data_IF_129290089288
#
_entry.id   IF_129290089288
#
_cell.length_a   1.000
_cell.length_b   1.000
_cell.length_c   1.000
_cell.angle_alpha   90.00
_cell.angle_beta   90.00
_cell.angle_gamma   90.00
#
_symmetry.space_group_name_H-M   'P 1'
#
loop_
_entity.id
_entity.type
_entity.pdbx_description
1 polymer ?
#
# COMPACT_ATOMS: atom_id res chain seq x y z
N UNK A 1 31.44 19.12 14.71
CA UNK A 1 30.26 19.84 14.44
C UNK A 1 29.65 19.37 12.93
N UNK A 2 28.22 18.27 12.99
CA UNK A 2 27.49 18.96 11.90
C UNK A 2 27.95 18.59 10.12
N UNK A 3 28.64 17.27 9.76
CA UNK A 3 28.40 16.83 8.63
C UNK A 3 26.57 17.03 8.00
N UNK A 4 26.55 18.12 7.62
CA UNK A 4 25.37 18.59 7.12
C UNK A 4 24.94 17.81 6.14
N UNK A 5 23.79 17.13 5.63
CA UNK A 5 22.32 17.16 4.75
C UNK A 5 23.29 17.04 3.46
N UNK A 6 23.81 15.56 3.24
CA UNK A 6 23.51 14.92 1.94
C UNK A 6 22.21 14.59 1.27
N UNK A 7 21.69 15.68 0.56
CA UNK A 7 20.66 14.83 -0.23
C UNK A 7 20.42 13.84 -0.88
N UNK A 8 19.19 12.84 -0.77
CA UNK A 8 18.90 12.00 -1.22
C UNK A 8 17.82 12.73 -2.38
N UNK A 9 17.77 12.90 -3.21
CA UNK A 9 17.24 13.56 -4.34
C UNK A 9 15.90 12.31 -4.49
N UNK A 10 14.95 13.74 -5.39
CA UNK A 10 13.84 13.34 -5.81
C UNK A 10 14.10 12.20 -6.47
N UNK A 11 13.37 11.02 -6.22
CA UNK A 11 13.06 9.75 -7.05
C UNK A 11 10.80 10.36 -7.19
N UNK A 12 10.55 10.81 -7.63
CA UNK A 12 9.19 11.12 -7.82
C UNK A 12 9.04 11.81 -9.01
N UNK A 13 9.83 11.30 -9.90
CA UNK A 13 9.27 11.37 -11.86
C UNK A 13 10.35 9.82 -12.57
N UNK A 14 8.89 9.38 -13.23
CA UNK A 14 9.16 8.37 -13.73
C UNK A 14 8.98 7.41 -13.61
N UNK A 15 7.89 6.52 -12.67
CA UNK A 15 7.48 5.20 -12.19
C UNK A 15 6.79 4.43 -13.55
N UNK A 16 7.69 4.13 -14.38
CA UNK A 16 7.33 3.20 -15.32
C UNK A 16 6.77 1.37 -14.80
N UNK A 17 5.39 1.22 -14.88
CA UNK A 17 5.17 -0.05 -14.21
C UNK A 17 5.57 -1.29 -15.35
N UNK A 18 6.92 -1.09 -15.45
CA UNK A 18 7.74 -2.21 -16.28
C UNK A 18 8.11 -3.32 -15.64
N UNK A 19 7.10 -4.19 -14.77
CA UNK A 19 7.60 -5.61 -14.36
C UNK A 19 6.16 -6.54 -15.18
N UNK A 20 6.02 -6.85 -16.68
CA UNK A 20 5.35 -8.34 -16.76
C UNK A 20 5.70 -9.24 -15.99
N UNK A 21 5.07 -9.28 -14.45
CA UNK A 21 5.55 -10.65 -13.73
C UNK A 21 4.05 -10.68 -12.85
N UNK A 22 2.82 -12.02 -13.03
CA UNK A 22 1.82 -11.89 -12.62
C UNK A 22 1.73 -11.37 -11.04
N UNK A 23 1.40 -10.48 -10.78
CA UNK A 23 2.02 -10.10 -9.59
C UNK A 23 0.75 -11.05 -8.80
N UNK A 24 1.31 -11.60 -7.48
CA UNK A 24 1.29 -12.86 -6.07
C UNK A 24 0.70 -12.02 -5.33
N UNK A 25 -0.79 -12.85 -5.26
CA UNK A 25 -1.83 -12.63 -4.30
C UNK A 25 -1.12 -12.65 -2.72
N UNK A 26 -0.25 -14.11 -3.05
CA UNK A 26 0.25 -14.47 -1.67
C UNK A 26 1.70 -13.56 -1.34
N UNK A 27 2.33 -13.04 -2.10
CA UNK A 27 3.49 -11.71 -1.86
C UNK A 27 2.76 -10.78 -1.31
N UNK A 28 1.23 -10.54 -2.14
CA UNK A 28 1.02 -9.20 -1.38
C UNK A 28 0.13 -9.33 -0.05
N UNK A 29 -0.14 -10.15 0.11
CA UNK A 29 -0.50 -10.88 1.77
C UNK A 29 0.68 -10.92 2.78
N UNK A 30 1.40 -11.16 2.44
CA UNK A 30 3.09 -11.31 2.91
C UNK A 30 3.69 -9.98 3.15
N UNK A 31 3.49 -9.04 2.21
CA UNK A 31 3.59 -7.61 1.99
C UNK A 31 3.61 -7.25 3.10
N UNK A 32 1.82 -7.42 2.79
CA UNK A 32 1.01 -6.24 3.81
C UNK A 32 1.03 -6.62 5.35
N UNK A 33 1.22 -7.81 5.26
CA UNK A 33 1.33 -8.48 6.92
C UNK A 33 2.51 -8.07 7.38
N UNK A 34 3.97 -7.94 6.87
CA UNK A 34 5.53 -7.74 7.39
C UNK A 34 5.11 -6.40 7.36
N UNK A 35 4.86 -5.24 6.78
CA UNK A 35 4.79 -3.94 6.53
C UNK A 35 3.81 -2.89 7.00
N UNK A 36 2.35 -3.38 6.97
CA UNK A 36 1.38 -2.65 7.24
C UNK A 36 0.87 -3.49 8.53
N UNK A 37 0.15 -4.15 8.40
CA UNK A 37 -0.58 -5.30 9.71
C UNK A 37 0.74 -5.02 10.83
N UNK A 38 1.73 -5.46 11.26
CA UNK A 38 2.57 -5.76 12.04
C UNK A 38 3.08 -4.55 12.53
N UNK A 39 2.58 -3.17 12.05
CA UNK A 39 3.12 -1.76 12.22
C UNK A 39 2.31 -0.77 12.53
N UNK A 40 0.91 -0.70 12.05
CA UNK A 40 -0.17 -0.29 12.58
C UNK A 40 -1.26 -0.88 12.72
N UNK A 41 -1.27 -2.12 13.29
CA UNK A 41 -1.84 -3.31 13.64
C UNK A 41 -3.56 -3.50 13.02
N UNK A 42 -3.66 -2.68 12.07
CA UNK A 42 -4.57 -2.37 10.60
C UNK A 42 -4.33 -3.90 10.16
N UNK A 43 -5.82 -4.80 10.30
CA UNK A 43 -6.39 -5.94 9.61
C UNK A 43 -6.22 -5.61 8.00
N UNK A 44 -6.19 -6.21 6.55
CA UNK A 44 -6.61 -5.72 5.79
C UNK A 44 -7.87 -5.62 5.07
N UNK A 45 -9.08 -6.44 5.99
CA UNK A 45 -10.34 -6.51 5.52
C UNK A 45 -10.91 -4.75 6.82
N UNK A 46 -10.27 -4.87 7.67
CA UNK A 46 -9.97 -3.43 8.94
C UNK A 46 -9.41 -1.98 7.57
N UNK A 47 -8.83 -2.20 7.01
CA UNK A 47 -7.78 -1.69 6.05
C UNK A 47 -9.19 -1.01 4.93
N UNK A 48 -9.61 -2.15 4.15
CA UNK A 48 -10.81 -2.18 3.03
C UNK A 48 -11.88 -1.08 3.45
N UNK A 49 -13.14 -1.92 4.98
CA UNK A 49 -13.96 -0.56 5.59
C UNK A 49 -13.29 0.99 5.81
N UNK A 50 -11.94 1.39 6.32
CA UNK A 50 -11.19 2.78 6.63
C UNK A 50 -11.16 3.42 5.38
N UNK A 51 -10.84 2.49 4.10
CA UNK A 51 -10.87 3.22 3.22
C UNK A 51 -12.15 3.71 2.14
N UNK A 52 -13.07 2.72 3.02
CA UNK A 52 -14.74 2.66 1.87
C UNK A 52 -14.48 2.74 0.81
N UNK A 53 -13.90 2.16 0.59
CA UNK A 53 -14.19 1.45 -0.90
C UNK A 53 -15.16 0.60 -1.21
N UNK A 54 -16.07 0.54 -2.19
CA UNK A 54 -17.00 0.18 -2.61
C UNK A 54 -17.03 -0.82 -4.25
N UNK A 55 -16.21 -0.71 -4.78
CA UNK A 55 -15.86 -1.49 -6.01
C UNK A 55 -14.37 -1.54 -6.42
N UNK A 56 -14.14 -2.39 -7.24
CA UNK A 56 -12.19 -2.72 -7.50
C UNK A 56 -11.93 -1.22 -7.93
N UNK A 57 -12.75 -0.40 -8.58
CA UNK A 57 -12.35 0.64 -9.22
C UNK A 57 -12.16 2.10 -8.36
N UNK A 58 -12.66 2.00 -7.60
CA UNK A 58 -12.22 2.83 -5.93
C UNK A 58 -11.24 2.33 -5.57
N UNK A 59 -11.25 1.31 -5.13
CA UNK A 59 -9.55 0.40 -5.06
C UNK A 59 -8.40 0.90 -6.12
N UNK A 60 -8.57 1.05 -7.15
CA UNK A 60 -7.30 0.87 -8.41
C UNK A 60 -7.11 2.11 -8.48
N UNK A 61 -8.10 3.14 -7.99
CA UNK A 61 -7.89 4.97 -8.07
C UNK A 61 -6.96 5.39 -6.36
N UNK A 62 -7.53 4.44 -5.55
CA UNK A 62 -6.58 4.87 -4.16
C UNK A 62 -5.14 4.60 -4.53
N UNK A 63 -4.55 3.80 -5.75
CA UNK A 63 -3.60 2.99 -5.89
C UNK A 63 -2.73 3.80 -7.46
N UNK A 64 -3.44 4.45 -7.87
CA UNK A 64 -3.04 5.88 -8.90
C UNK A 64 -1.97 6.42 -8.50
N UNK A 65 -1.51 7.32 -9.16
CA UNK A 65 -0.14 8.62 -8.54
C UNK A 65 0.82 7.54 -7.43
N UNK A 66 1.40 6.52 -7.85
CA UNK A 66 1.97 6.02 -6.73
C UNK A 66 1.49 5.29 -5.55
N UNK A 67 0.00 4.76 -5.90
CA UNK A 67 -0.47 5.32 -3.98
C UNK A 67 -0.71 6.71 -3.13
N UNK A 68 -0.67 7.86 -3.28
CA UNK A 68 -0.85 9.19 -3.12
C UNK A 68 -2.09 9.25 -2.48
N UNK A 69 -3.09 9.04 -3.53
CA UNK A 69 -4.90 8.94 -2.44
C UNK A 69 -4.39 7.76 -1.50
N UNK A 70 -4.15 7.08 -1.66
CA UNK A 70 -4.44 6.04 -0.77
C UNK A 70 -3.51 6.50 1.09
N UNK A 71 -2.59 7.36 0.76
CA UNK A 71 -2.08 7.70 1.97
C UNK A 71 -2.64 8.61 2.83
N UNK A 72 -3.16 9.56 1.50
CA UNK A 72 -3.80 10.84 2.13
C UNK A 72 -5.07 10.80 2.96
N UNK A 73 -5.86 9.44 2.12
CA UNK A 73 -7.78 8.63 2.59
C UNK A 73 -6.69 8.13 3.88
N UNK A 74 -5.87 7.66 4.43
CA UNK A 74 -5.66 7.20 5.69
C UNK A 74 -4.94 8.11 6.67
N UNK A 75 -4.59 9.14 6.36
CA UNK A 75 -4.09 10.36 7.54
C UNK A 75 -5.43 10.71 7.65
N UNK A 76 -6.48 11.43 6.70
CA UNK A 76 -7.61 11.52 7.24
C UNK A 76 -8.64 10.90 7.66
N UNK A 77 -8.39 9.32 8.10
CA UNK A 77 -8.86 8.71 8.88
C UNK A 77 -8.15 8.32 10.53
N UNK A 78 -7.09 8.97 10.63
CA UNK A 78 -5.90 9.20 11.40
C UNK A 78 -5.11 7.99 11.50
N UNK A 79 -5.20 7.39 10.85
CA UNK A 79 -4.47 6.23 10.54
C UNK A 79 -3.22 6.49 10.08
N UNK A 80 -2.42 7.47 10.85
CA UNK A 80 -1.07 7.82 10.94
C UNK A 80 0.06 6.51 10.20
N UNK A 81 0.10 5.63 11.32
CA UNK A 81 0.58 4.81 11.08
C UNK A 81 0.62 3.78 9.65
N UNK A 82 -1.05 3.18 9.40
CA UNK A 82 -0.65 2.71 7.75
C UNK A 82 -0.52 3.66 7.31
N UNK A 83 -0.71 4.89 7.03
CA UNK A 83 -0.02 5.53 6.32
C UNK A 83 1.46 5.40 6.18
N UNK A 84 2.22 5.39 6.97
CA UNK A 84 3.55 5.65 7.25
C UNK A 84 4.14 3.98 6.55
N UNK A 85 3.25 3.16 7.23
CA UNK A 85 3.94 1.61 6.78
C UNK A 85 3.26 1.78 5.32
N UNK A 86 2.41 2.44 4.45
CA UNK A 86 2.14 2.26 2.85
C UNK A 86 2.88 2.93 2.21
N UNK A 87 3.34 4.16 2.95
CA UNK A 87 4.73 4.98 2.08
C UNK A 87 6.21 3.69 2.32
N UNK A 88 6.33 3.20 3.34
CA UNK A 88 7.28 1.81 3.21
C UNK A 88 7.09 0.78 1.91
N UNK A 89 5.91 0.58 1.63
CA UNK A 89 5.69 -0.58 0.89
C UNK A 89 6.31 0.18 -0.19
N UNK A 90 5.48 1.76 -1.04
CA UNK A 90 5.65 2.16 -1.67
C UNK A 90 7.14 2.49 -2.88
N UNK A 91 8.22 2.84 -1.06
CA UNK A 91 9.17 3.08 -1.03
C UNK A 91 10.16 1.50 -1.57
N UNK A 92 9.50 0.76 -1.37
CA UNK A 92 10.44 -0.67 -1.56
C UNK A 92 9.63 -1.75 -2.96
N UNK A 93 9.01 -0.67 -3.96
CA UNK A 93 8.21 -1.12 -4.81
C UNK A 93 7.33 -1.93 -4.42
N UNK A 94 6.81 -2.32 -3.48
CA UNK A 94 5.91 -3.14 -3.20
C UNK A 94 4.08 -2.94 -3.28
N UNK A 95 3.89 -2.11 -4.32
CA UNK A 95 2.68 -1.36 -4.03
C UNK A 95 1.70 -2.57 -5.07
N UNK A 96 2.14 -2.91 -5.89
CA UNK A 96 1.31 -3.58 -6.98
C UNK A 96 1.47 -5.08 -6.24
N UNK A 97 1.66 -5.82 -5.80
CA UNK A 97 1.48 -6.34 -5.24
C UNK A 97 0.59 -6.48 -3.57
N UNK A 98 0.49 -5.76 -2.78
CA UNK A 98 -0.34 -4.88 -2.09
C UNK A 98 -1.26 -4.96 -2.81
N UNK A 99 -2.22 -4.00 -3.57
CA UNK A 99 -2.44 -3.79 -4.77
C UNK A 99 -3.37 -5.19 -4.78
N UNK A 100 -2.63 -6.06 -5.43
CA UNK A 100 -3.30 -7.32 -5.99
C UNK A 100 -3.97 -8.06 -5.20
N UNK A 101 -3.30 -7.91 -3.47
CA UNK A 101 -3.84 -8.93 -2.58
C UNK A 101 -4.91 -8.01 -2.56
N UNK A 102 -5.19 -6.66 -2.04
CA UNK A 102 -6.13 -5.77 -1.15
C UNK A 102 -7.24 -6.18 -2.81
N UNK A 103 -7.46 -6.03 -3.84
CA UNK A 103 -8.06 -6.56 -4.71
C UNK A 103 -8.47 -7.99 -4.62
N UNK A 104 -8.12 -8.81 -4.73
CA UNK A 104 -8.10 -10.07 -4.28
C UNK A 104 -9.17 -10.60 -3.14
N UNK A 105 -8.85 -9.89 -1.74
CA UNK A 105 -10.35 -9.47 -0.54
C UNK A 105 -11.33 -9.19 -1.15
N UNK A 106 -11.43 -7.87 -1.79
CA UNK A 106 -12.72 -7.45 -2.69
C UNK A 106 -13.25 -8.22 -3.32
N UNK A 107 -12.24 -9.60 -4.01
CA UNK A 107 -13.24 -10.12 -5.05
C UNK A 107 -13.59 -11.74 -4.36
N UNK A 108 -13.61 -11.23 -3.07
CA UNK A 108 -13.91 -12.82 -1.93
C UNK A 108 -13.02 -13.73 -1.83
N UNK A 109 -11.45 -14.10 -2.00
CA UNK A 109 -10.66 -14.53 -1.70
C UNK A 109 -9.61 -13.81 -0.44
N UNK A 110 -10.35 -13.95 0.60
CA UNK A 110 -10.00 -14.26 2.22
C UNK A 110 -8.92 -14.66 2.82
N UNK A 111 -7.56 -14.30 2.82
CA UNK A 111 -6.57 -15.79 3.14
C UNK A 111 -6.68 -16.24 4.68
N UNK A 112 -6.78 -17.08 4.91
CA UNK A 112 -7.27 -17.57 6.31
C UNK A 112 -6.14 -16.75 7.71
N UNK A 113 -6.65 -16.36 7.94
CA UNK A 113 -6.03 -15.54 9.39
C UNK A 113 -5.81 -14.02 8.75
N UNK A 114 -6.79 -13.13 8.10
CA UNK A 114 -6.57 -11.89 8.10
C UNK A 114 -7.54 -11.00 9.18
#
# INVERSE_FOLDING_TARGET
MKISKIALAAVLAGGLFITTASADYNKGFKYYNKYVKKKSGVKSTQLIKILGVKSLNDLDKLFENNGKPLIEKLKAAGEEKAAKAMQKVIKKGKLKDVHDFLRGIMEGKIPAGC
#
